data_IF_675058670192
#
_entry.id   IF_675058670192
#
_cell.length_a   1.000
_cell.length_b   1.000
_cell.length_c   1.000
_cell.angle_alpha   90.00
_cell.angle_beta   90.00
_cell.angle_gamma   90.00
#
_symmetry.space_group_name_H-M   'P 1'
#
loop_
_entity.id
_entity.type
_entity.pdbx_description
1 polymer ?
#
# COMPACT_ATOMS: atom_id res chain seq x y z
N UNK A 1 22.01 -11.63 12.96
CA UNK A 1 21.62 -13.15 12.69
C UNK A 1 21.44 -12.46 11.44
N UNK A 2 22.35 -13.49 10.45
CA UNK A 2 22.06 -13.27 8.62
C UNK A 2 20.71 -14.04 8.71
N UNK A 3 20.12 -13.74 8.26
CA UNK A 3 18.96 -14.49 7.98
C UNK A 3 19.23 -16.13 7.50
N UNK A 4 18.53 -16.78 7.42
CA UNK A 4 18.76 -17.95 7.09
C UNK A 4 17.97 -17.71 5.26
N UNK A 5 18.43 -17.90 4.70
CA UNK A 5 18.22 -17.37 3.12
C UNK A 5 17.78 -18.45 2.06
N UNK A 6 17.30 -19.87 2.75
CA UNK A 6 17.18 -21.23 2.18
C UNK A 6 15.26 -20.76 2.57
N UNK A 7 14.77 -20.46 2.83
CA UNK A 7 13.23 -19.90 3.37
C UNK A 7 12.65 -18.32 2.57
N UNK A 8 12.01 -18.85 2.09
CA UNK A 8 11.06 -16.96 2.06
C UNK A 8 10.97 -16.14 2.70
N UNK A 9 10.98 -14.94 2.46
CA UNK A 9 9.87 -14.33 3.68
C UNK A 9 8.28 -14.08 3.32
N UNK A 10 7.48 -14.38 4.51
CA UNK A 10 6.28 -14.55 4.25
C UNK A 10 5.51 -13.31 4.74
N UNK A 11 4.73 -13.00 3.94
CA UNK A 11 4.24 -11.28 3.90
C UNK A 11 2.61 -11.50 4.05
N UNK A 12 1.84 -11.19 5.07
CA UNK A 12 0.76 -11.44 5.27
C UNK A 12 0.12 -9.95 4.96
N UNK A 13 -1.17 -9.89 4.12
CA UNK A 13 -1.94 -9.14 3.59
C UNK A 13 -1.10 -8.69 2.01
N UNK A 14 -1.91 -8.62 1.16
CA UNK A 14 -1.35 -8.60 -0.64
C UNK A 14 -2.04 -6.94 -1.07
N UNK A 15 -2.26 -6.05 -0.01
CA UNK A 15 -2.49 -4.84 -0.36
C UNK A 15 -1.30 -4.28 -0.32
N UNK A 16 -1.55 -2.62 -0.84
CA UNK A 16 -0.40 -1.47 -1.26
C UNK A 16 0.94 -2.14 -0.43
N UNK A 17 0.60 -2.29 1.27
CA UNK A 17 2.03 -2.24 1.93
C UNK A 17 2.40 -3.53 1.58
N UNK A 18 2.07 -4.43 1.23
CA UNK A 18 2.68 -5.87 1.34
C UNK A 18 3.27 -6.23 0.20
N UNK A 19 2.81 -5.66 -0.78
CA UNK A 19 3.41 -5.82 -2.39
C UNK A 19 4.51 -4.92 -2.39
N UNK A 20 4.27 -3.44 -1.89
CA UNK A 20 5.17 -2.27 -1.63
C UNK A 20 6.90 -3.68 -1.12
N UNK A 21 6.33 -4.32 0.01
CA UNK A 21 7.35 -4.98 1.01
C UNK A 21 7.95 -6.29 0.00
N UNK A 22 7.16 -6.50 -0.38
CA UNK A 22 7.54 -7.50 -1.51
C UNK A 22 8.61 -7.76 -2.87
N UNK A 23 8.65 -6.05 -3.36
CA UNK A 23 9.15 -5.59 -4.50
C UNK A 23 10.42 -5.06 -3.49
N UNK A 24 9.91 -4.05 -2.75
CA UNK A 24 11.59 -4.03 -1.96
C UNK A 24 12.36 -5.47 -1.46
N UNK A 25 12.16 -6.33 -1.06
CA UNK A 25 12.98 -7.90 -0.87
C UNK A 25 13.36 -8.10 -2.20
N UNK A 26 12.62 -8.42 -3.35
CA UNK A 26 13.13 -8.54 -4.61
C UNK A 26 14.41 -7.96 -4.81
N UNK A 27 13.89 -6.45 -4.89
CA UNK A 27 15.32 -5.88 -5.38
C UNK A 27 16.62 -6.45 -4.67
N UNK A 28 16.42 -6.88 -2.99
CA UNK A 28 17.46 -7.22 -2.65
C UNK A 28 17.86 -8.82 -3.06
N UNK A 29 17.44 -9.72 -3.72
CA UNK A 29 17.52 -10.72 -4.01
C UNK A 29 16.84 -11.91 -3.06
N UNK A 30 15.74 -11.47 -2.16
CA UNK A 30 15.04 -12.24 -1.15
C UNK A 30 13.97 -12.78 -1.30
N UNK A 31 13.57 -13.82 -1.76
CA UNK A 31 12.36 -14.41 -2.00
C UNK A 31 11.50 -14.27 -1.08
N UNK A 32 10.16 -14.04 -1.87
CA UNK A 32 9.16 -13.54 -0.79
C UNK A 32 7.63 -14.86 -1.10
N UNK A 33 6.69 -14.67 -0.43
CA UNK A 33 5.53 -15.34 -0.34
C UNK A 33 4.72 -13.85 -0.18
N UNK A 34 3.79 -13.57 -0.92
CA UNK A 34 2.41 -12.45 -0.31
C UNK A 34 1.49 -13.74 0.13
N UNK A 35 0.26 -13.42 0.88
CA UNK A 35 -0.75 -13.85 1.01
C UNK A 35 -1.95 -13.14 1.28
N UNK A 36 -2.65 -13.59 0.26
CA UNK A 36 -3.98 -12.32 0.14
C UNK A 36 -4.92 -13.33 0.97
N UNK A 37 -5.89 -12.80 1.58
CA UNK A 37 -7.16 -13.07 2.09
C UNK A 37 -8.53 -13.27 0.92
N UNK A 38 -8.44 -12.12 0.50
CA UNK A 38 -9.38 -12.20 -0.98
C UNK A 38 -9.08 -13.00 -1.97
N UNK A 39 -10.58 -13.42 -2.41
CA UNK A 39 -9.99 -14.19 -4.30
C UNK A 39 -9.06 -13.63 -5.06
N UNK A 40 -9.17 -12.29 -5.27
CA UNK A 40 -8.42 -11.27 -6.31
C UNK A 40 -7.57 -10.29 -5.51
N UNK A 41 -6.24 -9.61 -5.77
CA UNK A 41 -5.93 -8.74 -5.65
C UNK A 41 -6.12 -7.22 -5.81
N UNK A 42 -7.74 -6.59 -5.11
CA UNK A 42 -8.50 -5.63 -5.21
C UNK A 42 -8.53 -5.00 -4.04
N UNK A 43 -8.79 -3.31 -4.51
CA UNK A 43 -8.95 -2.28 -3.24
C UNK A 43 -9.98 -1.96 -3.72
N UNK A 44 -10.73 -1.78 -2.98
CA UNK A 44 -12.02 -0.92 -2.78
C UNK A 44 -11.59 0.52 -2.14
N UNK A 45 -11.47 1.91 -3.40
CA UNK A 45 -11.50 3.17 -2.92
C UNK A 45 -11.36 4.27 -3.15
N UNK A 46 -11.30 5.25 -2.81
CA UNK A 46 -11.10 6.95 -3.77
C UNK A 46 -9.72 6.82 -3.83
N UNK A 47 -9.00 8.81 -4.23
CA UNK A 47 -8.75 8.49 -4.63
C UNK A 47 -7.22 8.76 -3.32
N UNK A 48 -5.86 8.15 -3.42
CA UNK A 48 -4.85 8.29 -2.48
C UNK A 48 -3.79 9.63 -2.90
N UNK A 49 -3.21 10.05 -1.94
CA UNK A 49 -2.26 11.04 -2.04
C UNK A 49 -0.98 10.46 -2.12
N UNK A 50 -0.20 10.84 -3.27
CA UNK A 50 1.34 10.77 -3.70
C UNK A 50 2.25 11.73 -2.96
N UNK A 51 2.76 12.00 -1.77
CA UNK A 51 3.75 12.81 -1.60
C UNK A 51 5.41 12.50 -2.37
N UNK A 52 5.85 13.56 -1.85
CA UNK A 52 7.01 13.53 -2.75
C UNK A 52 8.24 12.17 -2.66
N UNK A 53 7.96 11.74 -1.30
CA UNK A 53 8.19 10.83 -0.34
C UNK A 53 8.38 9.43 -0.91
N UNK A 54 6.67 9.07 -1.50
CA UNK A 54 6.21 8.01 -2.02
C UNK A 54 7.21 7.98 -3.55
N UNK A 55 6.74 9.14 -4.26
CA UNK A 55 7.83 8.67 -5.35
C UNK A 55 9.33 8.32 -5.36
N UNK A 56 9.50 8.85 -4.47
CA UNK A 56 11.59 8.64 -4.36
C UNK A 56 11.00 6.94 -3.92
N UNK A 57 9.93 6.63 -3.41
CA UNK A 57 10.10 4.65 -3.22
C UNK A 57 10.15 4.06 -4.31
N UNK A 58 8.81 4.96 -5.30
CA UNK A 58 8.55 3.90 -6.80
C UNK A 58 9.58 3.80 -7.35
N UNK A 59 10.64 4.89 -7.61
CA UNK A 59 11.74 5.03 -8.32
C UNK A 59 12.89 3.73 -7.70
N UNK A 60 13.05 3.46 -6.23
CA UNK A 60 13.54 2.41 -5.97
C UNK A 60 13.02 0.69 -5.71
N UNK A 61 11.82 1.38 -6.00
CA UNK A 61 10.54 -0.47 -6.65
C UNK A 61 10.64 -0.34 -8.01
N UNK A 62 11.41 0.48 -8.95
CA UNK A 62 10.97 0.26 -10.20
C UNK A 62 10.02 0.32 -10.72
N UNK A 63 8.49 0.92 -10.32
CA UNK A 63 7.56 1.11 -10.78
C UNK A 63 7.29 2.73 -11.26
N UNK A 64 8.15 3.45 -11.47
CA UNK A 64 7.86 5.37 -11.31
C UNK A 64 7.27 5.26 -12.79
N UNK A 65 7.86 4.57 -14.02
CA UNK A 65 7.00 4.74 -15.24
C UNK A 65 5.75 4.59 -15.10
N UNK A 66 5.03 3.39 -14.79
CA UNK A 66 3.88 2.94 -14.50
C UNK A 66 3.10 3.31 -14.06
N UNK A 67 3.69 4.34 -12.85
CA UNK A 67 2.72 5.37 -12.13
C UNK A 67 2.89 6.52 -12.49
N UNK A 68 3.64 7.38 -13.48
CA UNK A 68 3.79 8.41 -13.84
C UNK A 68 2.62 8.22 -15.27
N UNK A 69 2.39 7.13 -15.85
CA UNK A 69 1.25 7.46 -17.02
C UNK A 69 -0.40 7.45 -16.61
N UNK A 70 -0.46 6.84 -15.12
CA UNK A 70 -1.83 7.16 -14.62
C UNK A 70 -2.01 7.99 -13.00
N UNK A 71 -0.66 8.42 -12.81
CA UNK A 71 -1.45 9.70 -11.60
C UNK A 71 -1.31 10.81 -12.42
N UNK A 72 -2.31 11.64 -11.63
CA UNK A 72 -3.05 13.23 -12.03
C UNK A 72 -1.71 13.86 -10.98
N UNK A 73 -1.19 15.00 -11.31
CA UNK A 73 -0.34 15.73 -11.01
C UNK A 73 -1.22 17.05 -10.90
N UNK A 74 -1.71 17.70 -9.57
CA UNK A 74 -2.34 19.02 -9.37
C UNK A 74 -1.43 19.86 -9.35
N UNK A 75 -1.65 21.46 -9.73
CA UNK A 75 -0.81 22.06 -9.52
C UNK A 75 -0.77 23.30 -8.26
N UNK A 76 -2.33 22.73 -7.48
CA UNK A 76 -2.76 23.46 -6.65
C UNK A 76 -3.59 22.20 -5.47
N UNK A 77 -3.28 22.89 -4.58
CA UNK A 77 -4.44 22.13 -3.33
C UNK A 77 -5.09 23.54 -2.48
N UNK A 78 -6.31 22.83 -2.85
CA UNK A 78 -7.64 24.41 -1.75
C UNK A 78 -7.75 23.68 -0.91
N UNK A 79 -8.07 24.10 0.15
CA UNK A 79 -8.21 23.48 1.73
C UNK A 79 -10.04 25.23 1.62
N UNK A 80 -11.42 25.03 1.69
CA UNK A 80 -12.02 25.45 1.53
C UNK A 80 -13.27 25.19 2.76
N UNK A 81 -13.86 26.24 3.22
CA UNK A 81 -14.74 26.11 4.45
C UNK A 81 -16.15 25.65 3.77
N UNK A 82 -16.54 24.24 4.58
CA UNK A 82 -17.40 23.37 4.07
C UNK A 82 -18.61 23.79 4.17
N UNK A 83 -19.03 24.91 4.93
CA UNK A 83 -20.29 25.73 5.07
C UNK A 83 -20.64 26.94 3.83
N UNK A 84 -19.56 27.82 4.07
CA UNK A 84 -19.39 29.37 3.34
C UNK A 84 -18.63 29.40 2.11
N UNK A 85 -17.82 28.05 1.52
CA UNK A 85 -17.31 27.72 0.67
C UNK A 85 -15.86 28.91 0.32
N UNK A 86 -15.69 29.32 1.67
CA UNK A 86 -14.62 30.26 1.91
C UNK A 86 -13.03 29.30 1.75
N UNK A 87 -12.42 29.95 0.60
CA UNK A 87 -11.03 29.66 1.06
C UNK A 87 -10.08 29.68 2.30
N UNK A 88 -9.66 28.72 3.16
CA UNK A 88 -9.04 28.95 3.99
C UNK A 88 -7.75 29.12 3.67
N UNK A 89 -7.12 27.59 2.81
CA UNK A 89 -5.40 27.83 2.61
C UNK A 89 -5.73 27.47 1.29
N UNK A 90 -4.63 27.66 0.10
CA UNK A 90 -3.78 26.90 -0.63
C UNK A 90 -2.32 26.54 -0.50
N UNK A 91 -2.27 25.53 -0.89
CA UNK A 91 -0.64 24.79 -1.05
C UNK A 91 -0.05 24.91 -2.98
N UNK A 92 0.73 25.53 -3.15
CA UNK A 92 0.97 25.29 -4.55
C UNK A 92 2.05 24.10 -4.80
N UNK A 93 1.18 23.12 -5.48
CA UNK A 93 2.21 21.33 -5.67
C UNK A 93 2.55 21.57 -6.93
N UNK A 94 2.97 22.63 -7.75
CA UNK A 94 3.39 22.99 -9.23
C UNK A 94 4.90 22.99 -9.07
N UNK A 95 5.59 23.62 -9.97
CA UNK A 95 7.39 23.25 -10.06
C UNK A 95 8.01 23.31 -9.02
N UNK A 96 7.77 24.75 -8.15
CA UNK A 96 8.33 25.18 -7.25
C UNK A 96 8.47 24.23 -6.15
N UNK A 97 7.16 23.11 -5.90
CA UNK A 97 7.05 22.46 -4.81
C UNK A 97 8.12 21.11 -5.22
N UNK A 98 7.78 20.75 -6.84
CA UNK A 98 8.91 19.98 -7.17
C UNK A 98 10.48 19.83 -7.12
N UNK A 99 10.73 21.14 -7.51
CA UNK A 99 11.86 21.59 -6.88
C UNK A 99 12.32 21.64 -5.39
N UNK A 100 11.70 22.23 -4.57
CA UNK A 100 11.97 22.00 -3.35
C UNK A 100 12.06 20.60 -3.01
N UNK A 101 11.16 19.78 -2.69
CA UNK A 101 10.82 18.64 -2.68
C UNK A 101 11.70 17.30 -3.02
N UNK A 102 12.44 17.70 -4.37
CA UNK A 102 13.37 16.69 -5.42
C UNK A 102 11.90 15.58 -6.30
N UNK A 103 10.75 15.87 -6.41
CA UNK A 103 9.55 15.07 -6.85
C UNK A 103 8.59 15.81 -6.62
N UNK A 104 7.44 15.30 -7.12
CA UNK A 104 5.75 15.76 -7.02
C UNK A 104 4.97 15.50 -6.14
N UNK A 105 4.04 16.35 -6.24
CA UNK A 105 2.76 16.11 -5.85
C UNK A 105 1.74 15.11 -6.74
N UNK A 106 1.09 13.73 -6.29
CA UNK A 106 0.60 13.59 -7.23
C UNK A 106 -0.78 12.47 -6.33
N UNK A 107 -1.82 12.61 -7.08
CA UNK A 107 -3.02 11.81 -6.78
C UNK A 107 -3.11 10.24 -8.18
N UNK A 108 -4.24 9.43 -7.12
CA UNK A 108 -4.11 8.62 -7.63
C UNK A 108 -5.11 7.41 -7.38
N UNK A 109 -5.59 6.64 -8.44
CA UNK A 109 -6.99 5.78 -7.91
C UNK A 109 -6.49 4.68 -6.83
N UNK A 110 -6.95 4.15 -6.21
CA UNK A 110 -6.02 3.20 -4.73
C UNK A 110 -5.80 1.97 -5.62
N UNK A 111 -6.86 1.68 -6.42
CA UNK A 111 -7.00 0.07 -7.07
C UNK A 111 -6.12 0.20 -8.08
N UNK A 112 -5.91 1.44 -9.34
CA UNK A 112 -4.40 1.77 -10.22
C UNK A 112 -3.57 1.35 -9.19
N UNK A 113 -3.21 2.16 -8.39
CA UNK A 113 -1.63 1.87 -7.23
C UNK A 113 -1.94 0.30 -7.22
N UNK A 114 -2.89 -0.28 -6.70
CA UNK A 114 -2.43 -1.69 -6.41
C UNK A 114 -2.42 -2.48 -7.73
N UNK A 115 -2.89 -2.16 -8.59
CA UNK A 115 -2.53 -3.06 -9.98
C UNK A 115 -1.15 -2.64 -10.55
N UNK A 116 -0.77 -2.04 -10.86
CA UNK A 116 0.36 -1.45 -10.90
C UNK A 116 1.89 -2.02 -10.10
N UNK A 117 1.27 -2.04 -8.61
CA UNK A 117 1.89 -2.93 -7.71
C UNK A 117 2.09 -4.70 -8.30
N UNK A 118 0.75 -4.92 -7.94
CA UNK A 118 0.52 -6.74 -7.71
C UNK A 118 1.07 -6.71 -9.54
N UNK A 119 0.91 -6.19 -10.63
CA UNK A 119 1.99 -6.66 -12.07
C UNK A 119 3.44 -6.54 -11.69
N UNK A 120 3.39 -5.54 -11.31
CA UNK A 120 5.50 -5.72 -10.73
C UNK A 120 5.53 -6.70 -9.97
N UNK A 121 4.43 -7.28 -9.29
CA UNK A 121 5.37 -8.18 -8.37
C UNK A 121 5.25 -9.98 -8.94
N UNK A 122 4.48 -9.86 -9.78
CA UNK A 122 4.03 -11.20 -10.54
C UNK A 122 5.19 -11.70 -11.73
N UNK A 123 5.30 -10.07 -12.07
CA UNK A 123 6.79 -10.21 -13.14
C UNK A 123 7.86 -10.62 -12.35
N UNK A 124 8.11 -10.85 -11.15
CA UNK A 124 9.38 -11.04 -10.85
C UNK A 124 9.06 -12.76 -10.31
N UNK A 125 10.40 -13.26 -10.80
CA UNK A 125 10.20 -14.90 -10.14
C UNK A 125 10.42 -15.24 -8.89
N UNK A 126 11.05 -13.90 -8.07
CA UNK A 126 11.45 -13.76 -6.36
C UNK A 126 10.03 -13.91 -5.26
N UNK A 127 9.18 -13.38 -5.96
CA UNK A 127 7.68 -13.40 -5.60
C UNK A 127 6.64 -14.44 -5.79
N UNK A 128 6.50 -14.76 -4.55
CA UNK A 128 4.94 -15.45 -4.87
C UNK A 128 3.85 -15.48 -4.37
N UNK A 129 2.56 -15.23 -5.32
CA UNK A 129 1.11 -14.42 -4.90
C UNK A 129 0.16 -15.56 -4.84
N UNK A 130 -0.16 -15.22 -3.28
CA UNK A 130 -0.91 -16.64 -3.21
C UNK A 130 -2.85 -15.65 -2.51
N UNK A 131 -3.74 -15.75 -3.63
CA UNK A 131 -4.99 -15.19 -2.87
C UNK A 131 -5.73 -16.32 -2.08
N UNK A 132 -6.74 -15.78 -1.93
CA UNK A 132 -7.90 -16.69 -0.88
C UNK A 132 -7.17 -17.78 0.76
N UNK A 133 -6.31 -16.66 1.38
CA UNK A 133 -4.71 -17.26 2.09
C UNK A 133 -4.69 -16.59 3.39
N UNK A 134 -5.87 -16.55 3.75
CA UNK A 134 -5.63 -15.65 5.10
C UNK A 134 -5.11 -16.45 5.91
N UNK A 135 -3.85 -15.68 6.58
CA UNK A 135 -3.05 -16.05 7.65
C UNK A 135 -3.58 -15.78 9.16
N UNK A 136 -3.83 -16.73 9.71
CA UNK A 136 -4.30 -16.90 11.40
C UNK A 136 -4.05 -16.73 12.40
N UNK A 137 -3.07 -17.45 12.58
CA UNK A 137 -1.99 -17.61 13.92
C UNK A 137 -0.45 -17.71 13.13
N UNK A 138 0.83 -17.27 13.79
CA UNK A 138 2.28 -17.32 13.82
C UNK A 138 2.50 -18.12 14.85
N UNK A 139 3.60 -19.14 14.61
CA UNK A 139 4.58 -19.29 15.39
C UNK A 139 6.42 -19.15 15.13
N UNK A 140 6.81 -18.47 16.10
CA UNK A 140 8.21 -18.22 15.64
C UNK A 140 9.19 -19.52 16.62
N UNK A 141 10.21 -21.02 15.97
CA UNK A 141 10.24 -21.78 15.82
C UNK A 141 11.93 -21.37 15.78
N UNK A 142 12.70 -21.30 16.85
CA UNK A 142 14.51 -21.16 16.13
C UNK A 142 14.65 -20.01 15.58
N UNK A 143 14.93 -20.48 14.15
CA UNK A 143 15.42 -19.51 13.13
C UNK A 143 13.90 -19.35 11.88
N UNK A 144 13.19 -19.71 12.37
CA UNK A 144 12.22 -19.24 11.19
C UNK A 144 10.61 -19.49 11.56
N UNK A 145 9.30 -18.78 11.18
CA UNK A 145 8.22 -18.59 11.60
C UNK A 145 7.61 -19.85 10.59
N UNK A 146 6.12 -19.99 11.42
CA UNK A 146 5.16 -20.89 10.77
C UNK A 146 3.71 -20.25 10.38
N UNK A 147 3.21 -20.01 9.54
CA UNK A 147 2.10 -19.06 9.89
C UNK A 147 1.15 -20.37 9.47
N UNK A 148 -0.30 -20.36 9.97
CA UNK A 148 -1.40 -20.97 9.75
C UNK A 148 -2.49 -20.28 9.06
N UNK A 149 -3.04 -20.91 7.92
CA UNK A 149 -3.68 -20.23 7.49
C UNK A 149 -5.37 -20.80 7.47
N UNK A 150 -6.29 -20.23 8.17
CA UNK A 150 -7.70 -20.61 7.70
C UNK A 150 -8.14 -21.62 7.07
N UNK A 151 -7.81 -22.02 6.39
CA UNK A 151 -8.05 -23.29 4.95
C UNK A 151 -7.12 -24.53 5.32
N UNK A 152 -6.51 -24.21 6.78
CA UNK A 152 -5.94 -25.41 7.86
C UNK A 152 -4.37 -25.55 6.73
N UNK A 153 -3.56 -24.72 5.79
CA UNK A 153 -2.12 -24.51 5.50
C UNK A 153 -1.44 -24.10 6.11
N UNK A 154 0.00 -24.35 6.41
CA UNK A 154 0.60 -24.34 7.13
C UNK A 154 2.42 -23.80 6.00
N UNK A 155 2.69 -22.48 6.03
CA UNK A 155 4.08 -22.12 5.77
C UNK A 155 4.55 -21.56 6.02
N UNK A 156 6.16 -22.11 5.94
CA UNK A 156 7.46 -22.12 6.85
C UNK A 156 7.88 -20.68 5.73
N UNK A 157 8.59 -19.41 6.72
CA UNK A 157 9.54 -18.60 6.34
C UNK A 157 10.58 -18.37 7.18
N UNK A 158 11.63 -17.36 6.86
CA UNK A 158 12.77 -17.25 7.85
C UNK A 158 12.15 -15.92 8.36
N UNK A 159 10.61 -14.95 8.04
CA UNK A 159 10.73 -14.31 8.99
C UNK A 159 8.92 -14.00 8.19
N UNK A 160 8.36 -13.00 8.98
CA UNK A 160 6.96 -12.98 8.92
C UNK A 160 6.78 -11.06 8.90
N UNK A 161 6.27 -10.47 7.84
CA UNK A 161 5.71 -8.98 7.55
C UNK A 161 4.34 -9.48 7.23
N UNK A 162 3.90 -8.28 8.59
CA UNK A 162 2.34 -7.94 9.03
C UNK A 162 2.01 -7.19 7.68
N UNK A 163 1.41 -7.12 6.87
CA UNK A 163 0.42 -6.06 6.11
C UNK A 163 -0.75 -6.17 5.97
N UNK A 164 -1.63 -6.96 7.10
CA UNK A 164 -2.72 -7.00 7.19
C UNK A 164 -4.09 -6.61 7.61
N UNK A 165 -3.28 -4.74 7.62
CA UNK A 165 -4.16 -3.95 7.49
C UNK A 165 -4.50 -3.45 9.10
N UNK A 166 -5.87 -2.45 9.08
CA UNK A 166 -6.16 -1.93 10.35
C UNK A 166 -6.32 -2.90 11.23
N UNK A 167 -6.90 -4.14 11.30
CA UNK A 167 -7.68 -5.01 12.02
C UNK A 167 -6.35 -5.86 11.83
N UNK A 168 -5.33 -5.80 11.81
CA UNK A 168 -4.09 -7.11 11.92
C UNK A 168 -4.16 -7.58 13.32
N UNK A 169 -4.61 -8.89 13.08
CA UNK A 169 -4.67 -10.14 13.80
C UNK A 169 -3.35 -9.91 14.50
N UNK A 170 -2.22 -9.87 13.60
CA UNK A 170 -0.54 -10.37 13.88
C UNK A 170 0.03 -9.04 14.80
N UNK A 171 -0.41 -7.80 14.30
CA UNK A 171 0.05 -6.76 15.36
C UNK A 171 -0.93 -7.18 16.91
N UNK A 172 -1.69 -7.75 17.11
CA UNK A 172 -2.40 -7.86 18.26
C UNK A 172 -1.72 -8.68 18.90
N UNK A 173 -0.83 -9.76 18.31
CA UNK A 173 -0.67 -10.74 19.24
C UNK A 173 0.84 -10.52 19.82
N UNK A 174 1.74 -9.38 18.66
CA UNK A 174 2.79 -9.00 18.97
C UNK A 174 2.89 -7.84 19.92
N UNK A 175 2.18 -6.95 19.59
CA UNK A 175 1.93 -5.29 20.40
C UNK A 175 1.21 -5.54 21.66
N UNK A 176 -0.51 -6.32 21.47
CA UNK A 176 -1.09 -6.01 22.61
C UNK A 176 -1.89 -5.31 23.08
N UNK A 177 -1.33 -3.79 21.86
CA UNK A 177 -2.08 -2.54 21.99
C UNK A 177 -3.72 -2.33 21.98
N UNK A 178 -4.13 -3.29 21.46
CA UNK A 178 -5.54 -3.37 21.82
C UNK A 178 -6.05 -2.94 20.57
N UNK A 179 -7.63 -2.83 20.18
CA UNK A 179 -8.30 -2.05 18.54
C UNK A 179 -8.09 -0.85 18.69
N UNK A 180 -8.24 -0.71 17.03
CA UNK A 180 -8.08 0.53 16.88
C UNK A 180 -9.11 1.51 16.92
N UNK A 181 -8.64 2.37 17.69
CA UNK A 181 -9.78 3.72 18.16
C UNK A 181 -10.00 4.82 17.09
N UNK A 182 -11.55 4.71 16.73
CA UNK A 182 -12.45 5.81 16.88
C UNK A 182 -11.97 7.43 16.71
N UNK A 183 -11.25 7.87 15.48
CA UNK A 183 -11.24 9.16 16.39
C UNK A 183 -12.33 10.40 16.20
N UNK A 184 -13.43 9.97 15.22
CA UNK A 184 -14.66 10.81 15.73
C UNK A 184 -14.50 11.82 14.56
N UNK A 185 -13.47 11.93 13.33
CA UNK A 185 -13.45 12.44 12.47
C UNK A 185 -14.29 11.58 11.51
N UNK A 186 -14.68 12.08 10.66
CA UNK A 186 -15.75 11.53 9.22
C UNK A 186 -15.26 12.20 7.85
N UNK A 187 -15.11 11.69 7.01
CA UNK A 187 -14.43 11.48 5.47
C UNK A 187 -15.46 11.23 4.78
N UNK A 188 -16.50 12.49 3.72
CA UNK A 188 -17.13 11.74 2.86
C UNK A 188 -16.58 12.23 1.38
N UNK A 189 -16.74 10.87 0.89
CA UNK A 189 -15.90 10.74 -0.44
C UNK A 189 -16.61 10.23 -1.61
N UNK A 190 -16.28 11.29 -2.41
CA UNK A 190 -17.13 10.48 -3.87
C UNK A 190 -16.38 10.39 -5.37
N UNK A 191 -16.33 9.49 -5.74
CA UNK A 191 -15.46 9.56 -7.25
C UNK A 191 -16.28 9.66 -8.20
N UNK A 192 -16.52 11.00 -8.78
CA UNK A 192 -17.79 11.29 -9.97
C UNK A 192 -16.73 11.44 -11.32
N UNK A 193 -17.28 10.93 -12.68
CA UNK A 193 -17.02 11.17 -13.80
C UNK A 193 -16.42 13.33 -13.73
N UNK A 194 -15.65 13.04 -14.75
CA UNK A 194 -15.44 14.86 -14.64
C UNK A 194 -15.89 15.61 -15.33
N UNK A 195 -17.32 14.72 -16.16
CA UNK A 195 -18.30 15.74 -16.98
C UNK A 195 -19.32 15.84 -15.86
N UNK A 196 -19.59 15.09 -14.92
CA UNK A 196 -20.78 15.46 -13.79
C UNK A 196 -19.84 16.45 -12.86
N UNK A 197 -18.36 16.63 -12.68
CA UNK A 197 -18.13 17.70 -11.93
C UNK A 197 -18.37 18.91 -12.18
N UNK A 198 -19.26 20.25 -11.52
CA UNK A 198 -19.82 21.44 -11.96
C UNK A 198 -17.91 22.38 -12.25
N UNK A 199 -18.27 23.37 -13.02
CA UNK A 199 -17.57 23.89 -13.69
C UNK A 199 -16.55 24.85 -12.78
N UNK A 200 -16.98 25.04 -11.69
CA UNK A 200 -16.62 26.03 -10.64
C UNK A 200 -15.20 25.39 -9.74
N UNK A 201 -14.90 24.05 -9.58
CA UNK A 201 -14.88 22.95 -9.15
C UNK A 201 -13.22 21.90 -10.21
N UNK A 202 -13.48 22.16 -11.70
CA UNK A 202 -12.85 22.05 -12.66
C UNK A 202 -11.47 22.76 -12.53
#
# INVERSE_FOLDING_TARGET
MTPNTEKPILIAGGGIGGCAAALALAQKQIPSIVMEKAEEFVEIGAGIQLGPNVHKMFIKLGIEKAIEEIAFYPKNMFMNDGITGKLITQVDTGEKFRERFGAPYGVIHRGDLLDVLVKACESSNLITMLTSTEVEEFDEIENYVTVSTRDGRSLQGSALIAADGIWSKIRSKIVNDGNPIVSGHVAYRAVLSISEVPEFVK
#
